data_IF_473606003852
#
_entry.id   IF_473606003852
#
_cell.length_a   1.000
_cell.length_b   1.000
_cell.length_c   1.000
_cell.angle_alpha   90.00
_cell.angle_beta   90.00
_cell.angle_gamma   90.00
#
_symmetry.space_group_name_H-M   'P 1'
#
loop_
_entity.id
_entity.type
_entity.pdbx_description
1 polymer ?
#
# COMPACT_ATOMS: atom_id res chain seq x y z
N UNK A 1 -17.97 -35.90 -28.19
CA UNK A 1 -17.81 -34.85 -28.42
C UNK A 1 -17.70 -34.34 -26.41
N UNK A 2 -18.41 -35.29 -26.10
CA UNK A 2 -18.98 -34.92 -25.02
C UNK A 2 -17.82 -35.19 -23.76
N UNK A 3 -16.96 -35.45 -24.19
CA UNK A 3 -15.45 -35.89 -22.57
C UNK A 3 -14.74 -34.25 -22.39
N UNK A 4 -15.20 -33.54 -22.96
CA UNK A 4 -13.72 -32.56 -23.04
C UNK A 4 -14.34 -31.39 -22.16
N UNK A 5 -16.17 -31.30 -21.95
CA UNK A 5 -16.55 -30.63 -20.72
C UNK A 5 -16.85 -31.27 -19.70
N UNK A 6 -16.71 -32.53 -19.50
CA UNK A 6 -16.71 -33.29 -18.08
C UNK A 6 -15.32 -33.18 -17.33
N UNK A 7 -14.00 -33.17 -18.53
CA UNK A 7 -12.84 -32.35 -18.47
C UNK A 7 -12.34 -31.47 -17.19
N UNK A 8 -12.70 -30.11 -17.98
CA UNK A 8 -12.64 -28.83 -17.68
C UNK A 8 -13.68 -28.69 -16.47
N UNK A 9 -14.81 -28.95 -16.23
CA UNK A 9 -15.69 -29.08 -15.02
C UNK A 9 -14.86 -29.36 -13.59
N UNK A 10 -14.16 -30.77 -13.82
CA UNK A 10 -13.36 -31.51 -12.92
C UNK A 10 -12.00 -30.90 -12.07
N UNK A 11 -11.41 -30.27 -13.35
CA UNK A 11 -10.25 -29.12 -13.07
C UNK A 11 -10.60 -28.09 -12.51
N UNK A 12 -11.79 -27.73 -12.92
CA UNK A 12 -12.25 -26.49 -12.16
C UNK A 12 -12.72 -26.60 -10.94
N UNK A 13 -13.50 -27.63 -10.12
CA UNK A 13 -13.97 -27.93 -9.11
C UNK A 13 -12.59 -28.29 -8.07
N UNK A 14 -11.64 -28.94 -8.45
CA UNK A 14 -10.30 -29.20 -7.61
C UNK A 14 -9.35 -27.91 -7.37
N UNK A 15 -9.42 -26.77 -8.46
CA UNK A 15 -9.12 -25.59 -8.15
C UNK A 15 -9.64 -25.16 -7.16
N UNK A 16 -11.09 -24.57 -7.22
CA UNK A 16 -11.98 -24.36 -6.05
C UNK A 16 -11.69 -25.16 -4.82
N UNK A 17 -11.28 -26.15 -4.35
CA UNK A 17 -11.11 -26.82 -3.44
C UNK A 17 -9.64 -26.55 -3.00
N UNK A 18 -8.83 -26.49 -3.80
CA UNK A 18 -7.90 -25.88 -3.33
C UNK A 18 -7.57 -24.57 -2.65
N UNK A 19 -7.95 -23.40 -3.32
CA UNK A 19 -7.99 -22.27 -2.83
C UNK A 19 -8.69 -22.39 -1.51
N UNK A 20 -9.52 -22.91 -1.52
CA UNK A 20 -10.67 -23.12 -0.36
C UNK A 20 -9.64 -23.78 1.09
N UNK A 21 -9.43 -24.45 0.56
CA UNK A 21 -7.89 -25.34 1.89
C UNK A 21 -7.32 -23.98 2.35
N UNK A 22 -6.48 -23.67 0.91
CA UNK A 22 -5.49 -22.13 1.41
C UNK A 22 -6.07 -21.22 2.23
N UNK A 23 -7.39 -21.03 1.66
CA UNK A 23 -7.72 -19.49 2.55
C UNK A 23 -8.25 -20.55 4.08
N UNK A 24 -9.05 -21.51 4.26
CA UNK A 24 -9.19 -22.00 5.48
C UNK A 24 -7.74 -22.62 6.61
N UNK A 25 -6.68 -22.66 5.92
CA UNK A 25 -5.48 -22.51 6.31
C UNK A 25 -4.95 -21.28 6.96
N UNK A 26 -5.53 -20.08 6.18
CA UNK A 26 -5.02 -19.05 6.63
C UNK A 26 -6.02 -18.13 7.65
N UNK A 27 -6.89 -18.41 7.95
CA UNK A 27 -7.47 -18.54 8.91
C UNK A 27 -7.63 -19.08 10.05
N UNK A 28 -6.72 -20.08 9.97
CA UNK A 28 -6.04 -21.07 11.60
C UNK A 28 -5.07 -20.56 11.62
N UNK A 29 -3.98 -19.69 10.71
CA UNK A 29 -2.93 -19.52 11.11
C UNK A 29 -2.89 -17.66 11.83
N UNK A 30 -4.23 -17.12 11.36
CA UNK A 30 -4.56 -15.86 11.68
C UNK A 30 -4.72 -15.99 13.45
N UNK A 31 -5.15 -16.93 13.12
CA UNK A 31 -6.44 -17.34 14.65
C UNK A 31 -5.17 -17.69 16.08
N UNK A 32 -4.27 -18.90 15.12
CA UNK A 32 -2.99 -19.04 16.20
C UNK A 32 -2.19 -17.94 16.34
N UNK A 33 -2.30 -16.94 15.57
CA UNK A 33 -1.45 -15.69 15.90
C UNK A 33 -1.98 -14.84 17.01
N UNK A 34 -2.99 -14.88 16.72
CA UNK A 34 -4.16 -13.94 18.20
C UNK A 34 -4.13 -14.53 19.26
N UNK A 35 -3.85 -15.78 19.48
CA UNK A 35 -3.99 -17.07 20.70
C UNK A 35 -2.44 -16.43 20.87
N UNK A 36 -1.98 -16.51 20.56
CA UNK A 36 -0.40 -16.64 20.98
C UNK A 36 0.23 -15.15 21.51
N UNK A 37 -0.73 -14.00 20.89
CA UNK A 37 -0.45 -12.57 21.41
C UNK A 37 -0.90 -12.45 22.42
N UNK A 38 -1.98 -13.03 22.08
CA UNK A 38 -3.08 -12.70 24.45
C UNK A 38 -2.18 -13.52 24.97
N UNK A 39 -1.80 -14.75 24.58
CA UNK A 39 -1.00 -15.52 25.59
C UNK A 39 0.78 -14.71 26.12
N UNK A 40 0.60 -13.66 25.14
CA UNK A 40 2.17 -13.35 25.03
C UNK A 40 3.15 -14.52 24.98
N UNK A 41 2.61 -15.07 24.04
CA UNK A 41 4.18 -16.13 23.98
C UNK A 41 4.18 -16.02 22.35
N UNK A 42 5.46 -16.17 22.19
CA UNK A 42 6.01 -16.18 20.48
C UNK A 42 5.66 -16.91 19.69
N UNK A 43 4.94 -16.22 18.24
CA UNK A 43 4.43 -16.79 17.69
C UNK A 43 5.55 -17.21 16.65
N UNK A 44 4.54 -18.61 15.86
CA UNK A 44 5.55 -19.14 14.82
C UNK A 44 5.65 -18.47 13.92
N UNK A 45 7.23 -18.43 13.87
CA UNK A 45 8.25 -17.10 12.64
C UNK A 45 7.98 -17.47 11.19
N UNK A 46 7.43 -18.72 10.99
CA UNK A 46 7.32 -19.16 9.63
C UNK A 46 5.86 -18.91 9.01
N UNK A 47 4.60 -18.81 10.17
CA UNK A 47 3.45 -18.20 9.89
C UNK A 47 2.70 -17.09 9.08
N UNK A 48 3.77 -15.99 8.93
CA UNK A 48 3.64 -15.00 8.72
C UNK A 48 3.99 -15.31 6.76
N UNK A 49 5.46 -15.55 6.69
CA UNK A 49 5.43 -16.23 4.80
C UNK A 49 4.39 -16.98 4.58
N UNK A 50 4.50 -18.67 5.30
CA UNK A 50 3.05 -19.28 4.87
C UNK A 50 1.57 -18.26 4.46
N UNK A 51 1.08 -17.86 5.42
CA UNK A 51 -0.16 -16.58 5.06
C UNK A 51 0.12 -15.76 3.79
N UNK A 52 1.17 -14.86 3.82
CA UNK A 52 1.73 -14.48 2.36
C UNK A 52 1.64 -15.60 1.04
N UNK A 53 2.37 -16.63 1.13
CA UNK A 53 1.88 -17.63 -0.04
C UNK A 53 1.06 -18.03 -0.49
N UNK A 54 0.14 -18.43 0.71
CA UNK A 54 -0.75 -18.74 0.90
C UNK A 54 -2.01 -17.99 -0.14
N UNK A 55 -1.91 -16.70 0.35
CA UNK A 55 -2.80 -15.94 -0.74
C UNK A 55 -2.35 -15.33 -1.88
N UNK A 56 -0.77 -15.88 -2.15
CA UNK A 56 -0.25 -15.39 -3.26
C UNK A 56 -1.02 -16.39 -4.33
N UNK A 57 -1.00 -17.56 -3.68
CA UNK A 57 -1.76 -18.68 -4.32
C UNK A 57 -3.15 -18.46 -4.98
N UNK A 58 -4.05 -18.02 -3.73
CA UNK A 58 -4.84 -17.99 -4.14
C UNK A 58 -5.76 -16.86 -5.23
N UNK A 59 -4.78 -15.54 -5.43
CA UNK A 59 -4.48 -14.68 -6.10
C UNK A 59 -4.44 -15.05 -7.01
N UNK A 60 -3.56 -15.81 -7.63
CA UNK A 60 -2.77 -16.14 -8.66
C UNK A 60 -3.66 -17.70 -9.56
N UNK A 61 -4.59 -18.61 -8.38
CA UNK A 61 -5.32 -19.35 -9.03
C UNK A 61 -6.94 -18.60 -9.24
N UNK A 62 -7.51 -18.37 -8.38
CA UNK A 62 -8.87 -18.24 -8.39
C UNK A 62 -9.02 -16.57 -8.31
N UNK A 63 -9.77 -16.28 -9.06
CA UNK A 63 -9.48 -14.74 -9.23
C UNK A 63 -10.94 -14.16 -8.68
N UNK A 64 -12.03 -14.99 -8.85
CA UNK A 64 -13.36 -14.65 -8.72
C UNK A 64 -13.87 -15.30 -7.11
N UNK A 65 -12.99 -15.80 -6.50
CA UNK A 65 -12.75 -16.67 -5.27
C UNK A 65 -11.95 -15.55 -4.23
N UNK A 66 -10.96 -14.85 -4.86
CA UNK A 66 -10.03 -13.49 -4.35
C UNK A 66 -10.75 -12.53 -4.29
N UNK A 67 -11.77 -12.13 -5.18
CA UNK A 67 -12.56 -11.04 -5.32
C UNK A 67 -13.87 -11.33 -4.02
N UNK A 68 -14.34 -12.09 -3.97
CA UNK A 68 -15.14 -12.96 -2.94
C UNK A 68 -14.88 -12.69 -1.65
N UNK A 69 -13.60 -12.53 -1.21
CA UNK A 69 -12.89 -12.97 -0.17
C UNK A 69 -12.24 -11.85 0.10
N UNK A 70 -12.06 -11.04 -0.64
CA UNK A 70 -10.90 -9.81 -0.71
C UNK A 70 -9.60 -10.36 -0.13
N UNK A 71 -9.30 -11.43 -1.21
CA UNK A 71 -7.87 -11.51 -0.72
C UNK A 71 -6.70 -10.92 -1.03
N UNK A 72 -6.72 -9.67 -1.78
CA UNK A 72 -5.63 -8.96 -2.18
C UNK A 72 -5.74 -7.87 -1.09
N UNK A 73 -6.83 -7.71 -0.86
CA UNK A 73 -6.73 -6.66 0.86
C UNK A 73 -6.48 -7.14 1.89
N UNK A 74 -6.32 -8.58 2.07
CA UNK A 74 -6.20 -9.63 3.45
C UNK A 74 -4.47 -9.87 2.79
N UNK A 75 -4.11 -10.08 1.94
CA UNK A 75 -2.78 -9.87 1.76
C UNK A 75 -2.32 -8.30 2.18
N UNK A 76 -2.50 -7.11 1.69
CA UNK A 76 -2.12 -5.86 2.08
C UNK A 76 -2.20 -5.92 3.22
N UNK A 77 -3.49 -6.12 4.18
CA UNK A 77 -3.68 -6.02 5.51
C UNK A 77 -2.56 -7.06 6.40
N UNK A 78 -1.52 -7.99 6.19
CA UNK A 78 -0.90 -8.64 6.47
C UNK A 78 0.49 -7.88 6.60
N UNK A 79 0.39 -6.98 5.61
CA UNK A 79 1.83 -6.22 5.56
C UNK A 79 1.67 -5.62 6.08
N UNK A 80 0.12 -4.26 6.56
CA UNK A 80 0.85 -3.16 6.72
C UNK A 80 0.56 -3.52 7.89
N UNK A 81 0.00 -4.48 8.65
CA UNK A 81 0.27 -4.78 10.76
C UNK A 81 1.40 -5.11 11.02
N UNK A 82 2.41 -5.02 9.98
CA UNK A 82 4.09 -5.79 9.98
C UNK A 82 4.66 -4.42 10.24
N UNK A 83 4.08 -3.40 8.86
CA UNK A 83 4.29 -2.14 9.44
C UNK A 83 4.05 -1.20 10.20
N UNK A 84 3.13 -1.29 10.85
CA UNK A 84 2.32 -0.72 11.88
C UNK A 84 3.43 -1.36 13.26
N UNK A 85 3.57 -2.63 13.18
CA UNK A 85 4.45 -3.24 14.05
C UNK A 85 5.71 -2.24 14.71
N UNK A 86 6.78 -2.64 13.20
CA UNK A 86 8.01 -2.15 13.19
C UNK A 86 7.29 -0.34 13.35
N UNK A 87 7.02 0.35 13.10
CA UNK A 87 6.34 1.84 13.60
C UNK A 87 6.31 1.85 15.01
N UNK A 88 5.55 1.14 15.73
CA UNK A 88 5.63 1.18 16.89
C UNK A 88 7.09 0.85 17.92
N UNK A 89 7.68 0.13 17.33
CA UNK A 89 9.28 -0.05 17.95
C UNK A 89 10.08 0.86 17.81
N UNK A 90 10.00 1.52 16.05
CA UNK A 90 10.99 2.61 15.67
C UNK A 90 10.35 3.81 16.80
N UNK A 91 9.14 3.79 17.04
CA UNK A 91 8.59 4.80 17.64
C UNK A 91 8.85 5.04 19.41
N UNK A 92 8.86 3.58 19.72
CA UNK A 92 8.87 3.50 21.07
C UNK A 92 10.51 3.86 21.18
N UNK A 93 11.09 3.21 20.72
CA UNK A 93 13.04 3.35 20.95
C UNK A 93 13.40 4.52 20.23
N UNK A 94 13.28 5.46 19.77
CA UNK A 94 13.15 7.02 19.97
C UNK A 94 12.83 7.79 20.92
N UNK A 95 11.61 7.64 21.16
CA UNK A 95 10.50 8.15 22.80
C UNK A 95 11.94 7.94 23.68
N UNK A 96 12.22 6.43 23.86
CA UNK A 96 13.28 5.98 24.98
C UNK A 96 14.83 7.00 25.00
N UNK A 97 15.10 7.09 23.62
CA UNK A 97 16.52 7.98 23.40
C UNK A 97 16.34 9.23 23.89
N UNK A 98 15.24 9.60 23.48
CA UNK A 98 15.14 11.15 24.26
C UNK A 98 15.12 11.78 25.46
N UNK A 99 13.88 10.31 26.20
CA UNK A 99 14.13 10.65 27.51
C UNK A 99 15.55 10.63 28.80
N UNK A 100 16.56 10.08 27.64
CA UNK A 100 17.64 9.37 28.60
C UNK A 100 18.60 11.04 28.24
N UNK A 101 18.78 11.57 27.45
CA UNK A 101 19.31 12.41 26.87
C UNK A 101 18.79 13.92 28.16
N UNK A 102 17.34 14.40 28.14
CA UNK A 102 17.22 15.26 28.95
C UNK A 102 17.16 15.41 30.50
N UNK A 103 17.57 13.81 31.30
CA UNK A 103 17.39 14.10 32.72
C UNK A 103 18.41 13.48 33.44
N UNK A 104 19.76 13.54 32.79
CA UNK A 104 21.09 13.37 33.69
C UNK A 104 22.28 12.96 32.70
N UNK A 105 23.35 14.36 32.86
CA UNK A 105 24.88 14.11 32.57
C UNK A 105 26.01 13.28 33.11
N UNK A 106 25.50 11.93 32.89
CA UNK A 106 25.64 10.69 33.24
C UNK A 106 26.30 9.65 32.09
N UNK A 107 27.55 9.35 31.83
CA UNK A 107 28.07 8.58 30.53
C UNK A 107 26.75 7.43 29.65
N UNK A 108 26.82 7.67 28.90
CA UNK A 108 25.87 6.85 27.43
C UNK A 108 26.40 5.69 27.85
N UNK A 109 25.64 4.57 28.61
CA UNK A 109 25.49 3.59 27.72
C UNK A 109 25.28 3.39 26.61
N UNK A 110 26.48 2.59 25.56
CA UNK A 110 26.24 2.82 23.99
C UNK A 110 25.42 1.65 23.39
N UNK A 111 24.04 1.33 24.12
CA UNK A 111 22.95 0.95 23.64
C UNK A 111 21.72 1.30 22.38
N UNK A 112 21.61 2.27 22.70
CA UNK A 112 20.58 3.62 23.19
C UNK A 112 20.60 3.41 21.44
N UNK A 113 21.48 4.30 20.12
CA UNK A 113 21.64 4.45 19.16
C UNK A 113 22.06 3.30 18.39
N UNK A 114 22.45 2.26 18.67
CA UNK A 114 22.70 0.69 18.23
C UNK A 114 21.18 0.45 17.75
N UNK A 115 20.59 0.11 18.98
CA UNK A 115 19.19 -0.30 18.65
C UNK A 115 17.97 0.67 17.90
N UNK A 116 18.40 1.61 17.79
CA UNK A 116 17.19 2.46 16.77
C UNK A 116 17.61 1.81 15.22
N UNK A 117 19.07 1.73 15.07
CA UNK A 117 19.67 1.86 13.74
C UNK A 117 20.08 0.08 13.39
N UNK A 118 19.50 -0.44 14.04
CA UNK A 118 18.97 -1.91 13.59
C UNK A 118 17.38 -2.14 13.37
N UNK A 119 16.73 -1.47 14.39
CA UNK A 119 15.08 -1.31 13.89
C UNK A 119 14.78 -0.96 12.55
N UNK A 120 15.84 0.25 12.54
CA UNK A 120 15.48 0.89 10.76
C UNK A 120 16.50 0.42 10.05
N UNK A 121 16.87 -0.84 10.56
CA UNK A 121 17.60 -1.38 9.48
C UNK A 121 16.93 -2.73 9.07
N UNK A 122 16.12 -3.34 10.13
CA UNK A 122 15.15 -4.56 10.03
C UNK A 122 13.54 -4.01 9.25
N UNK A 123 13.45 -2.08 8.97
CA UNK A 123 12.20 -2.08 8.97
C UNK A 123 12.60 -1.80 7.11
N UNK A 124 13.57 -1.01 6.89
CA UNK A 124 14.26 -0.70 5.31
C UNK A 124 14.15 -2.23 5.08
N UNK A 125 14.67 -3.39 5.58
CA UNK A 125 14.97 -4.76 4.90
C UNK A 125 13.38 -5.18 4.56
N UNK A 126 12.89 -5.00 5.38
CA UNK A 126 11.11 -5.91 5.20
C UNK A 126 10.70 -4.97 4.00
N UNK A 127 10.74 -3.81 3.48
CA UNK A 127 9.89 -3.09 3.05
C UNK A 127 10.48 -3.04 1.78
N UNK A 128 11.58 -3.78 1.60
CA UNK A 128 12.67 -3.72 0.65
C UNK A 128 12.01 -5.38 -0.37
N UNK A 129 11.64 -5.94 0.65
CA UNK A 129 11.41 -8.00 0.38
C UNK A 129 10.06 -7.34 0.18
N UNK A 130 9.21 -6.81 0.81
CA UNK A 130 7.74 -6.35 0.48
C UNK A 130 7.46 -5.80 -0.64
N UNK A 131 8.61 -5.14 -1.34
CA UNK A 131 8.61 -4.32 -2.70
C UNK A 131 8.76 -5.33 -3.65
N UNK A 132 9.93 -6.29 -3.48
CA UNK A 132 10.37 -7.43 -4.59
C UNK A 132 8.78 -8.60 -5.16
N UNK A 133 8.84 -8.77 -3.49
CA UNK A 133 7.13 -9.02 -4.05
C UNK A 133 6.27 -8.57 -4.41
N UNK A 134 5.69 -7.49 -4.64
CA UNK A 134 4.77 -7.12 -4.98
C UNK A 134 4.85 -6.41 -6.24
N UNK A 135 6.40 -6.67 -6.68
CA UNK A 135 6.51 -6.83 -8.48
C UNK A 135 6.54 -8.02 -8.97
N UNK A 136 7.04 -8.82 -8.52
CA UNK A 136 7.38 -10.25 -8.35
C UNK A 136 5.16 -11.18 -8.99
N UNK A 137 4.92 -10.59 -7.77
CA UNK A 137 3.10 -10.60 -8.22
C UNK A 137 2.51 -10.06 -9.13
N UNK A 138 2.58 -8.91 -9.49
CA UNK A 138 2.29 -8.13 -10.62
C UNK A 138 2.93 -8.66 -12.00
N UNK A 139 3.49 -9.02 -11.89
CA UNK A 139 4.47 -10.12 -13.35
C UNK A 139 3.90 -11.38 -13.59
N UNK A 140 3.79 -11.95 -12.19
CA UNK A 140 2.87 -13.65 -12.88
C UNK A 140 1.31 -12.98 -12.77
N UNK A 141 0.79 -11.96 -11.95
CA UNK A 141 -0.61 -11.52 -12.87
C UNK A 141 -0.29 -11.27 -14.28
N UNK A 142 0.69 -10.11 -14.88
CA UNK A 142 0.41 -10.04 -15.97
C UNK A 142 0.40 -11.06 -16.87
N UNK A 143 1.14 -12.12 -16.15
CA UNK A 143 1.46 -13.20 -17.31
C UNK A 143 0.21 -14.17 -17.46
N UNK A 144 -0.09 -14.38 -16.15
CA UNK A 144 -1.63 -14.97 -15.90
C UNK A 144 -2.57 -14.32 -16.89
N UNK A 145 -2.86 -13.14 -17.19
CA UNK A 145 -3.53 -12.11 -18.30
C UNK A 145 -3.39 -11.47 -19.53
N UNK A 146 -2.60 -12.04 -19.65
CA UNK A 146 -1.51 -11.64 -21.08
C UNK A 146 -1.72 -10.21 -21.59
N UNK A 147 -0.98 -9.28 -20.14
CA UNK A 147 -1.16 -8.27 -19.93
C UNK A 147 0.33 -7.42 -20.78
N UNK A 148 0.56 -6.81 -21.33
CA UNK A 148 2.02 -6.29 -21.68
C UNK A 148 2.65 -5.85 -20.71
N UNK A 149 4.05 -6.07 -20.72
CA UNK A 149 5.01 -5.42 -19.84
C UNK A 149 5.17 -3.97 -19.37
N UNK A 150 4.92 -3.20 -20.72
CA UNK A 150 5.36 -2.07 -21.11
C UNK A 150 4.28 -0.73 -19.94
N UNK A 151 4.89 0.47 -20.31
CA UNK A 151 3.86 1.37 -19.96
C UNK A 151 2.36 1.10 -20.63
N UNK A 152 1.45 1.21 -19.59
CA UNK A 152 0.16 1.29 -19.76
C UNK A 152 -0.36 2.98 -20.63
N UNK A 153 -0.86 2.81 -22.26
CA UNK A 153 -0.40 3.81 -23.41
C UNK A 153 -2.34 4.58 -22.66
N UNK A 154 -2.12 5.48 -22.66
CA UNK A 154 -3.64 6.12 -22.49
C UNK A 154 -4.34 5.94 -23.60
N UNK A 155 -3.85 5.12 -24.61
CA UNK A 155 -4.77 4.83 -26.08
C UNK A 155 -5.41 3.57 -25.50
N UNK A 156 -5.11 2.89 -24.60
CA UNK A 156 -5.94 1.44 -24.14
C UNK A 156 -7.19 1.51 -25.00
N UNK A 157 -8.27 3.02 -25.03
CA UNK A 157 -9.32 2.42 -25.74
C UNK A 157 -9.84 2.19 -26.93
N UNK A 158 -8.66 2.77 -27.97
CA UNK A 158 -8.61 2.97 -28.98
C UNK A 158 -8.13 1.40 -29.36
N UNK A 159 -7.37 0.25 -28.72
CA UNK A 159 -6.45 -0.56 -29.09
C UNK A 159 -7.15 -1.97 -28.53
N UNK A 160 -8.34 -1.95 -28.00
CA UNK A 160 -8.70 -3.39 -27.52
C UNK A 160 -9.10 -3.49 -29.09
N UNK A 161 -8.98 -4.86 -29.68
CA UNK A 161 -9.22 -4.96 -31.20
C UNK A 161 -10.87 -5.40 -30.90
N UNK A 162 -11.96 -5.18 -31.37
CA UNK A 162 -13.00 -5.46 -31.33
C UNK A 162 -13.23 -7.13 -31.97
N UNK A 163 -12.71 -7.57 -30.97
CA UNK A 163 -12.37 -9.11 -31.22
C UNK A 163 -14.17 -9.51 -30.59
N UNK A 164 -15.04 -10.47 -31.41
CA UNK A 164 -15.95 -11.17 -30.73
C UNK A 164 -16.23 -11.83 -29.48
N UNK A 165 -15.17 -11.43 -28.69
CA UNK A 165 -15.00 -12.34 -27.36
C UNK A 165 -15.04 -11.65 -26.05
N UNK A 166 -16.53 -11.42 -25.49
CA UNK A 166 -16.07 -10.56 -24.26
C UNK A 166 -15.94 -10.87 -23.34
N UNK A 167 -15.33 -12.58 -23.34
CA UNK A 167 -15.17 -13.21 -22.13
C UNK A 167 -13.25 -12.68 -21.90
N UNK A 168 -12.56 -12.44 -22.99
CA UNK A 168 -11.54 -12.13 -22.93
C UNK A 168 -10.86 -10.77 -22.46
N UNK A 169 -12.19 -9.69 -22.72
CA UNK A 169 -12.14 -8.45 -22.02
C UNK A 169 -12.47 -8.26 -20.72
N UNK A 170 -13.21 -8.77 -19.79
CA UNK A 170 -13.60 -9.11 -18.83
C UNK A 170 -12.26 -9.37 -17.61
N UNK A 171 -11.58 -10.94 -18.57
CA UNK A 171 -10.44 -10.82 -17.80
C UNK A 171 -9.21 -10.65 -18.15
N UNK A 172 -8.74 -9.80 -18.88
CA UNK A 172 -8.03 -8.67 -18.92
C UNK A 172 -8.06 -7.32 -17.89
N UNK A 173 -9.46 -6.91 -17.94
CA UNK A 173 -10.25 -6.23 -16.51
C UNK A 173 -9.22 -6.54 -15.53
N UNK A 174 -9.45 -7.60 -15.30
CA UNK A 174 -9.42 -8.34 -13.84
C UNK A 174 -7.60 -8.29 -13.65
N UNK A 175 -6.86 -8.73 -14.34
CA UNK A 175 -5.84 -8.58 -14.32
C UNK A 175 -4.96 -7.11 -14.16
N UNK A 176 -6.07 -5.78 -14.97
CA UNK A 176 -5.47 -4.47 -14.71
C UNK A 176 -6.27 -4.18 -13.26
N UNK A 177 -6.96 -4.61 -12.88
CA UNK A 177 -7.45 -4.00 -11.40
C UNK A 177 -6.33 -4.23 -10.57
N UNK A 178 -6.07 -5.57 -10.81
CA UNK A 178 -5.10 -6.63 -9.37
C UNK A 178 -3.99 -6.11 -10.03
N UNK A 179 -3.95 -5.01 -10.50
CA UNK A 179 -1.91 -4.47 -11.07
C UNK A 179 -2.03 -3.15 -10.49
N UNK A 180 -3.29 -2.72 -10.86
CA UNK A 180 -3.66 -1.39 -10.30
C UNK A 180 -3.51 -1.37 -8.77
N UNK A 181 -3.88 -2.34 -8.15
CA UNK A 181 -3.52 -2.37 -6.41
C UNK A 181 -2.41 -2.84 -6.06
N UNK A 182 -1.45 -3.13 -7.02
CA UNK A 182 -0.14 -3.56 -6.48
C UNK A 182 0.84 -2.43 -6.56
N UNK A 183 0.02 -1.32 -7.73
CA UNK A 183 0.54 -0.38 -7.67
C UNK A 183 0.60 0.83 -6.70
N UNK A 184 -0.84 0.80 -5.93
CA UNK A 184 -1.53 1.41 -5.03
C UNK A 184 -0.01 1.00 -3.49
N UNK A 185 0.28 -0.50 -3.29
CA UNK A 185 0.32 -0.65 -2.86
C UNK A 185 1.96 -0.21 -2.58
N UNK A 186 2.56 -0.61 -3.75
CA UNK A 186 4.26 -0.34 -3.96
C UNK A 186 4.82 1.28 -3.74
N UNK A 187 3.63 1.96 -4.38
CA UNK A 187 3.48 3.38 -4.07
C UNK A 187 3.53 3.60 -2.23
N UNK A 188 2.68 2.70 -1.56
CA UNK A 188 2.45 3.11 -0.18
C UNK A 188 4.12 2.69 0.39
N UNK A 189 4.96 0.89 -0.27
CA UNK A 189 5.66 0.79 0.49
C UNK A 189 7.24 1.70 0.26
N UNK A 190 7.16 3.06 -0.82
CA UNK A 190 7.67 3.59 -1.61
C UNK A 190 7.74 4.55 -0.63
N UNK A 191 6.33 5.42 0.00
CA UNK A 191 6.21 5.88 0.84
C UNK A 191 6.72 5.61 2.28
N UNK A 192 6.60 4.52 3.05
CA UNK A 192 7.22 4.68 4.24
C UNK A 192 8.68 4.04 4.12
N UNK A 193 9.50 4.02 2.70
CA UNK A 193 10.65 4.11 2.83
C UNK A 193 11.15 5.49 2.98
N UNK A 194 10.57 6.07 2.52
CA UNK A 194 10.91 8.08 2.68
C UNK A 194 10.94 8.47 3.64
N UNK A 195 9.60 7.75 4.54
CA UNK A 195 8.97 8.32 5.84
C UNK A 195 10.46 8.01 6.88
N UNK A 196 10.81 6.76 6.77
CA UNK A 196 11.65 6.04 8.11
C UNK A 196 13.35 6.52 7.35
N UNK A 197 13.55 6.27 5.71
CA UNK A 197 14.97 6.91 5.25
C UNK A 197 15.77 7.36 6.02
N UNK A 198 17.13 7.89 5.54
CA UNK A 198 18.10 8.81 5.88
C UNK A 198 18.50 9.70 4.83
N UNK A 199 18.66 10.67 4.50
CA UNK A 199 19.55 11.98 3.93
C UNK A 199 18.87 12.15 2.53
N UNK A 200 19.46 11.67 1.41
CA UNK A 200 19.06 11.86 -0.09
C UNK A 200 18.56 10.96 -0.31
N UNK A 201 18.56 9.58 0.18
CA UNK A 201 17.49 8.24 -0.09
C UNK A 201 15.55 8.85 -0.01
N UNK A 202 15.65 10.00 0.58
CA UNK A 202 14.47 10.05 1.17
C UNK A 202 13.44 10.62 -0.06
N UNK A 203 13.86 11.91 -0.96
CA UNK A 203 13.45 12.30 -2.01
C UNK A 203 13.61 11.76 -3.06
N UNK A 204 14.12 10.58 -3.36
CA UNK A 204 14.70 9.39 -4.56
C UNK A 204 13.32 8.37 -3.80
N UNK A 205 13.08 7.99 -3.10
CA UNK A 205 11.55 7.33 -2.21
C UNK A 205 10.24 7.96 -2.54
N UNK A 206 9.98 8.93 -1.99
CA UNK A 206 9.01 9.51 -2.51
C UNK A 206 8.65 10.20 -4.04
N UNK A 207 9.86 10.29 -4.80
CA UNK A 207 9.45 10.22 -6.72
C UNK A 207 9.22 8.81 -7.00
N UNK A 208 9.71 7.68 -6.40
CA UNK A 208 9.20 6.51 -6.54
C UNK A 208 7.94 6.21 -6.38
N UNK A 209 7.50 6.73 -4.80
CA UNK A 209 6.24 6.41 -4.45
C UNK A 209 4.82 7.05 -5.66
N UNK A 210 5.05 8.71 -5.97
CA UNK A 210 4.51 9.29 -6.73
C UNK A 210 4.69 8.31 -8.20
N UNK A 211 5.45 7.93 -9.08
CA UNK A 211 5.63 6.96 -10.07
C UNK A 211 4.77 5.73 -9.93
N UNK A 212 4.46 5.16 -8.77
CA UNK A 212 3.62 4.20 -8.64
C UNK A 212 1.91 4.53 -8.43
N UNK A 213 1.98 5.93 -7.68
CA UNK A 213 0.59 6.07 -7.25
C UNK A 213 -0.27 6.72 -9.60
N UNK A 214 1.35 7.16 -10.31
CA UNK A 214 0.78 8.30 -11.39
C UNK A 214 0.48 6.58 -12.17
N UNK A 215 1.39 5.54 -12.17
CA UNK A 215 0.73 4.34 -12.92
C UNK A 215 -0.27 3.87 -12.41
N UNK A 216 -0.61 3.71 -11.32
CA UNK A 216 -1.83 3.10 -11.13
C UNK A 216 -3.30 4.26 -11.20
N UNK A 217 -2.85 5.52 -11.51
CA UNK A 217 -3.75 6.47 -11.87
C UNK A 217 -4.10 6.16 -13.51
N UNK A 218 -2.93 5.84 -14.29
CA UNK A 218 -3.26 5.52 -15.37
C UNK A 218 -3.53 4.19 -15.65
N UNK A 219 -3.40 3.24 -14.95
CA UNK A 219 -4.07 2.18 -14.95
C UNK A 219 -5.54 1.92 -15.07
N UNK A 220 -6.05 2.53 -14.01
CA UNK A 220 -7.53 2.35 -13.36
C UNK A 220 -7.92 4.41 -13.21
N UNK A 221 -8.17 5.34 -14.22
CA UNK A 221 -8.69 6.36 -14.24
C UNK A 221 -9.61 6.71 -13.44
N UNK A 222 -10.66 5.88 -13.00
CA UNK A 222 -12.06 6.44 -12.30
C UNK A 222 -11.75 6.16 -10.87
N UNK A 223 -10.50 5.00 -10.34
CA UNK A 223 -10.55 5.33 -8.51
C UNK A 223 -9.82 6.19 -8.42
N UNK A 224 -10.73 6.99 -7.20
CA UNK A 224 -9.94 8.26 -6.58
C UNK A 224 -8.80 7.83 -5.55
N UNK A 225 -7.79 6.70 -5.49
CA UNK A 225 -7.22 6.51 -4.45
C UNK A 225 -6.31 6.91 -4.77
N UNK A 226 -5.42 6.59 -5.96
CA UNK A 226 -4.31 7.35 -6.54
C UNK A 226 -3.99 8.65 -6.52
N UNK A 227 -5.22 9.14 -6.57
CA UNK A 227 -4.85 10.89 -6.05
C UNK A 227 -5.27 11.41 -4.68
N UNK A 228 -5.67 10.40 -4.11
CA UNK A 228 -5.82 10.78 -2.31
C UNK A 228 -4.15 10.26 -2.26
N UNK A 229 -3.90 9.73 -2.71
CA UNK A 229 -2.07 8.96 -2.23
C UNK A 229 -1.53 10.26 -2.38
N UNK A 230 -1.41 10.56 -3.83
CA UNK A 230 -0.50 11.92 -4.17
C UNK A 230 -1.10 13.09 -3.58
N UNK A 231 -2.01 13.67 -3.08
CA UNK A 231 -2.12 14.66 -2.01
C UNK A 231 -1.62 14.29 -0.50
N UNK A 232 -1.54 13.42 -0.37
CA UNK A 232 -0.67 12.65 1.33
C UNK A 232 0.75 12.97 0.67
N UNK A 233 1.28 12.92 -0.42
CA UNK A 233 2.60 13.17 -1.08
C UNK A 233 3.17 14.52 -0.80
N UNK A 234 2.68 15.30 -1.36
CA UNK A 234 2.10 17.06 -1.27
C UNK A 234 2.24 17.30 -0.34
N UNK A 235 1.22 17.12 0.30
CA UNK A 235 0.99 17.32 1.86
C UNK A 235 2.90 17.27 2.98
N UNK A 236 3.31 16.23 2.30
CA UNK A 236 4.52 15.73 3.03
C UNK A 236 5.55 16.93 2.82
N UNK A 237 5.55 17.61 1.55
CA UNK A 237 6.30 18.50 0.32
C UNK A 237 5.59 20.08 0.63
N UNK A 238 4.73 20.07 1.69
CA UNK A 238 3.98 21.33 2.06
C UNK A 238 4.01 22.20 0.68
N UNK A 239 2.98 21.47 -0.11
CA UNK A 239 2.62 21.97 -1.44
C UNK A 239 1.14 21.85 -0.79
N UNK A 240 0.20 22.61 -0.52
CA UNK A 240 -0.82 22.70 0.24
C UNK A 240 -1.85 22.90 -0.94
N UNK A 241 -1.50 23.39 -2.04
CA UNK A 241 -2.02 23.77 -3.87
C UNK A 241 -2.48 22.61 -4.03
N UNK A 242 -1.43 21.90 -4.00
CA UNK A 242 -1.15 20.65 -4.93
C UNK A 242 -2.08 19.38 -3.94
N UNK A 243 -1.91 19.20 -2.64
CA UNK A 243 -2.42 18.39 -1.73
C UNK A 243 -4.60 18.98 -2.11
N UNK A 244 -4.44 19.84 -1.60
CA UNK A 244 -5.82 20.13 -1.61
C UNK A 244 -6.69 19.62 -3.04
N UNK A 245 -5.84 20.60 -4.00
CA UNK A 245 -6.49 19.81 -6.23
C UNK A 245 -6.36 18.47 -5.83
N UNK A 246 -5.48 17.96 -5.43
CA UNK A 246 -5.62 16.17 -5.69
C UNK A 246 -6.50 15.69 -4.68
N UNK A 247 -7.08 16.12 -3.21
CA UNK A 247 -7.97 15.55 -2.52
C UNK A 247 -9.21 16.34 -3.40
N UNK A 248 -9.58 17.18 -3.91
CA UNK A 248 -10.74 17.26 -4.90
C UNK A 248 -10.77 16.44 -5.82
N UNK A 249 -9.74 16.20 -6.60
CA UNK A 249 -9.23 15.29 -7.56
C UNK A 249 -10.55 13.56 -7.17
N UNK A 250 -9.56 13.48 -6.37
CA UNK A 250 -9.79 12.05 -5.55
C UNK A 250 -11.40 11.72 -5.59
N UNK A 251 -12.64 13.21 -5.09
CA UNK A 251 -14.03 13.14 -4.70
C UNK A 251 -14.39 13.24 -5.84
N UNK A 252 -14.28 14.08 -7.19
CA UNK A 252 -14.93 14.33 -8.27
C UNK A 252 -14.29 13.49 -9.32
N UNK A 253 -14.33 11.75 -9.04
CA UNK A 253 -14.27 10.72 -10.36
C UNK A 253 -14.80 9.65 -9.52
N UNK A 254 -15.48 8.89 -10.65
CA UNK A 254 -16.30 8.27 -10.49
C UNK A 254 -16.36 6.84 -9.74
N UNK A 255 -15.18 6.68 -8.96
CA UNK A 255 -15.04 5.89 -7.87
C UNK A 255 -14.10 6.87 -6.87
N UNK A 256 -15.04 7.64 -6.33
CA UNK A 256 -14.61 8.45 -5.19
C UNK A 256 -13.84 7.73 -4.00
N UNK A 257 -12.94 8.09 -3.52
CA UNK A 257 -12.52 8.02 -1.92
C UNK A 257 -12.58 8.82 -0.63
N UNK A 258 -13.71 8.36 -0.19
CA UNK A 258 -14.13 8.97 0.82
C UNK A 258 -13.52 9.41 2.01
N UNK A 259 -12.29 8.99 2.16
CA UNK A 259 -11.34 9.49 2.96
C UNK A 259 -10.45 10.82 2.94
N UNK A 260 -10.55 11.40 1.54
CA UNK A 260 -10.39 12.63 1.24
C UNK A 260 -10.91 13.74 1.34
N UNK A 261 -12.76 13.44 1.89
CA UNK A 261 -13.07 14.65 2.86
C UNK A 261 -12.55 14.90 3.75
N UNK A 262 -12.19 13.83 4.80
CA UNK A 262 -11.86 14.23 5.90
C UNK A 262 -10.29 15.16 6.63
N UNK A 263 -9.62 14.12 5.09
CA UNK A 263 -8.51 14.95 4.94
C UNK A 263 -8.25 16.29 4.52
N UNK A 264 -9.41 16.24 3.46
CA UNK A 264 -9.78 18.31 2.16
C UNK A 264 -9.92 18.82 3.55
N UNK A 265 -10.67 18.67 5.14
CA UNK A 265 -11.35 19.36 6.46
C UNK A 265 -9.79 19.51 6.80
N UNK A 266 -9.17 19.15 7.21
CA UNK A 266 -7.81 18.84 7.88
C UNK A 266 -6.79 20.09 7.16
N UNK A 267 -6.84 19.59 5.68
CA UNK A 267 -5.89 20.36 5.04
C UNK A 267 -6.49 22.18 4.82
N UNK A 268 -7.62 22.45 5.14
CA UNK A 268 -8.32 23.79 5.31
C UNK A 268 -8.11 23.80 6.31
N UNK A 269 -8.53 24.12 7.31
CA UNK A 269 -8.29 24.18 8.92
C UNK A 269 -6.73 24.37 8.45
N UNK A 270 -5.76 24.05 8.26
CA UNK A 270 -4.36 24.17 8.21
C UNK A 270 -4.30 25.29 7.63
N UNK A 271 -4.72 25.84 6.33
CA UNK A 271 -4.74 26.88 6.18
C UNK A 271 -5.04 28.28 6.20
N UNK A 272 -6.65 27.81 6.85
CA UNK A 272 -7.09 28.73 7.60
C UNK A 272 -6.48 29.65 9.00
N UNK A 273 -5.34 28.72 9.31
CA UNK A 273 -4.46 29.10 10.53
C UNK A 273 -3.38 29.70 10.14
N UNK A 274 -2.98 29.33 8.70
CA UNK A 274 -1.72 29.92 7.98
C UNK A 274 -2.28 31.48 8.25
N UNK A 275 -3.69 31.75 7.27
CA UNK A 275 -3.88 32.49 6.68
C UNK A 275 -4.25 34.14 7.92
N UNK A 276 -4.30 33.06 9.14
CA UNK A 276 -4.90 34.32 10.07
C UNK A 276 -3.80 34.46 11.18
N UNK A 277 -2.83 33.59 10.71
CA UNK A 277 -0.57 34.28 11.40
C UNK A 277 -0.50 34.91 10.52
N UNK A 278 -0.89 35.47 9.15
CA UNK A 278 -0.24 36.57 8.15
C UNK A 278 -1.09 37.44 8.61
N UNK A 279 -1.75 37.24 8.51
CA UNK A 279 -3.02 38.53 8.52
C UNK A 279 -2.94 39.22 9.94
N UNK A 280 -2.47 38.70 10.61
CA UNK A 280 -1.45 39.25 12.13
C UNK A 280 -0.55 39.73 12.42
N UNK A 281 0.26 39.11 11.23
CA UNK A 281 1.53 39.84 10.91
C UNK A 281 1.75 40.94 10.32
N UNK A 282 0.59 41.16 9.62
CA UNK A 282 0.50 42.39 8.67
C UNK A 282 0.04 43.30 9.12
N UNK A 283 -0.99 43.02 10.26
CA UNK A 283 -1.58 44.22 10.75
C UNK A 283 -0.59 44.84 11.88
N UNK A 284 0.11 43.99 12.67
CA UNK A 284 1.33 44.48 13.29
C UNK A 284 2.12 45.42 12.58
N UNK A 285 2.53 44.83 10.89
CA UNK A 285 3.62 46.14 10.15
C UNK A 285 2.95 47.26 10.20
N UNK A 286 1.70 47.01 9.38
CA UNK A 286 0.64 48.10 9.29
C UNK A 286 0.60 49.01 10.42
N UNK A 287 0.29 48.59 11.36
CA UNK A 287 0.33 49.58 13.05
C UNK A 287 1.50 49.95 13.23
N UNK A 288 2.75 49.44 13.17
CA UNK A 288 4.07 50.02 13.15
C UNK A 288 4.46 50.75 12.10
N UNK A 289 4.12 51.07 10.73
CA UNK A 289 4.27 51.88 9.72
C UNK A 289 3.52 53.31 9.90
#
# INVERSE_FOLDING_TARGET
>A
MDDDHSMDSAVDQLSREQVQRLYNKNVELENKRRKAAQARVPSDPSAWQQMRENYEAIILEDNAFSEQHEIEYALWQLHYRRIEELRAHFNAAVNSNVSTNSLNGKVPHHSGPDRVTKIRTQFKTFLSEATGFYHDLMLKIRAKYGLPLGYFSDDQENQIPSSKDGNKSVEVKKGLISCHRCLIYLGDLARYKGLYGVGDSKACDFAAASSYYLQASSLWPSSGNPHHQLAILASYSNDELVAIYRYFRSLAIESPFATARDNLIIAFEKVNCLLRRYFKILLVVWLRS
#
